data_IF_697520939663
#
_entry.id   IF_697520939663
#
_cell.length_a   1.000
_cell.length_b   1.000
_cell.length_c   1.000
_cell.angle_alpha   90.00
_cell.angle_beta   90.00
_cell.angle_gamma   90.00
#
_symmetry.space_group_name_H-M   'P 1'
#
loop_
_entity.id
_entity.type
_entity.pdbx_description
1 polymer ?
#
# COMPACT_ATOMS: atom_id res chain seq x y z
N UNK A 1 -12.71 -47.24 28.99
CA UNK A 1 -12.40 -45.57 29.66
C UNK A 1 -10.85 -46.97 30.71
N UNK A 2 -9.86 -46.42 30.93
CA UNK A 2 -9.31 -44.62 31.00
C UNK A 2 -7.87 -44.50 30.07
N UNK A 3 -8.07 -43.10 29.31
CA UNK A 3 -7.60 -42.01 29.73
C UNK A 3 -6.05 -41.58 29.94
N UNK A 4 -5.56 -41.14 28.75
CA UNK A 4 -4.41 -39.78 28.52
C UNK A 4 -3.05 -40.03 28.17
N UNK A 5 -2.50 -39.72 27.14
CA UNK A 5 -1.57 -38.57 27.86
C UNK A 5 -1.86 -37.01 26.91
N UNK A 6 -1.52 -36.16 27.89
CA UNK A 6 -1.72 -34.92 27.49
C UNK A 6 -0.18 -34.54 26.47
N UNK A 7 -0.42 -33.58 25.56
CA UNK A 7 0.46 -32.56 25.29
C UNK A 7 1.21 -32.57 23.75
N UNK A 8 1.13 -31.38 23.25
CA UNK A 8 2.43 -30.79 22.51
C UNK A 8 1.96 -30.88 20.96
N UNK A 9 1.95 -30.41 20.16
CA UNK A 9 2.12 -28.38 20.24
C UNK A 9 1.63 -28.00 19.32
N UNK A 10 0.57 -26.97 19.50
CA UNK A 10 -0.34 -26.23 18.09
C UNK A 10 0.86 -24.58 18.75
N UNK A 11 1.37 -24.53 17.63
CA UNK A 11 2.31 -23.38 17.36
C UNK A 11 1.21 -22.09 16.57
N UNK A 12 0.81 -22.00 17.54
CA UNK A 12 0.14 -20.43 17.30
C UNK A 12 1.14 -19.40 17.00
N UNK A 13 0.64 -18.95 15.80
CA UNK A 13 1.20 -17.74 15.61
C UNK A 13 1.59 -16.54 16.03
N UNK A 14 2.27 -15.60 16.70
CA UNK A 14 2.00 -14.47 17.67
C UNK A 14 1.35 -13.08 17.19
N UNK A 15 -0.15 -13.09 17.47
CA UNK A 15 -0.32 -11.83 16.81
C UNK A 15 0.54 -10.40 17.20
N UNK A 16 0.92 -9.97 15.91
CA UNK A 16 1.58 -8.69 16.27
C UNK A 16 0.40 -7.63 17.46
N UNK A 17 1.26 -7.39 18.41
CA UNK A 17 0.63 -6.31 19.57
C UNK A 17 1.08 -5.26 19.28
N UNK A 18 0.02 -4.42 19.01
CA UNK A 18 0.47 -2.45 18.83
C UNK A 18 1.43 -2.16 19.97
N UNK A 19 1.95 -0.44 20.05
CA UNK A 19 2.95 -0.53 20.00
C UNK A 19 2.36 0.09 21.55
N UNK A 20 3.10 0.33 22.73
CA UNK A 20 1.93 1.12 24.07
C UNK A 20 2.20 2.34 23.70
N UNK A 21 0.90 2.77 24.04
CA UNK A 21 1.48 4.77 24.22
C UNK A 21 2.02 5.02 24.87
N UNK A 22 2.51 5.75 24.74
CA UNK A 22 3.43 7.24 25.36
C UNK A 22 3.16 7.37 26.45
N UNK A 23 3.94 6.70 27.62
CA UNK A 23 3.46 7.60 29.10
C UNK A 23 4.22 8.85 28.64
N UNK A 24 3.17 10.04 29.47
CA UNK A 24 3.82 11.50 29.61
C UNK A 24 5.25 11.24 30.74
N UNK A 25 6.04 12.05 30.97
CA UNK A 25 7.04 12.48 31.96
C UNK A 25 6.35 12.78 33.11
N UNK A 26 6.66 11.92 34.56
CA UNK A 26 6.05 11.98 35.65
C UNK A 26 6.72 13.19 36.30
N UNK A 27 6.13 14.75 36.53
CA UNK A 27 6.69 15.71 36.50
C UNK A 27 6.77 15.87 38.31
N UNK A 28 7.34 15.39 39.11
CA UNK A 28 7.85 15.33 40.39
C UNK A 28 7.27 16.99 41.19
N UNK A 29 6.47 16.88 42.32
CA UNK A 29 5.66 17.96 42.28
C UNK A 29 6.75 18.43 43.58
N UNK A 30 7.67 19.34 43.52
CA UNK A 30 7.87 20.11 44.68
C UNK A 30 7.19 21.32 45.21
N UNK A 31 6.59 20.92 46.18
CA UNK A 31 5.79 21.58 46.53
C UNK A 31 6.43 22.68 47.71
N UNK A 32 6.79 23.73 47.48
CA UNK A 32 7.29 24.81 48.59
C UNK A 32 6.83 26.02 48.28
N UNK A 33 6.04 26.43 49.59
CA UNK A 33 5.06 27.75 49.93
C UNK A 33 5.86 29.05 50.25
N UNK A 34 6.18 29.96 49.64
CA UNK A 34 6.02 31.26 50.29
C UNK A 34 5.98 33.03 49.66
N UNK A 35 5.03 32.60 49.25
CA UNK A 35 4.08 34.18 48.79
C UNK A 35 5.28 35.34 48.41
N UNK A 36 4.56 35.96 47.61
CA UNK A 36 4.90 37.30 47.46
C UNK A 36 3.65 37.98 46.22
N UNK A 37 3.14 39.21 47.25
CA UNK A 37 2.58 40.00 46.62
C UNK A 37 3.37 41.13 45.69
N UNK A 38 3.70 41.25 44.68
CA UNK A 38 4.05 42.45 44.47
C UNK A 38 3.37 42.87 42.29
N UNK A 39 3.37 43.76 42.25
CA UNK A 39 3.04 44.45 40.78
C UNK A 39 2.11 44.01 39.68
N UNK A 40 1.06 44.32 39.47
CA UNK A 40 -0.19 44.16 38.37
C UNK A 40 0.85 45.59 37.41
N UNK A 41 1.71 45.18 36.01
CA UNK A 41 1.74 45.33 35.35
C UNK A 41 2.76 44.86 34.38
N UNK A 42 2.58 44.04 32.72
CA UNK A 42 3.45 44.00 31.59
C UNK A 42 3.84 42.33 31.86
N UNK A 43 2.45 41.53 31.23
CA UNK A 43 3.00 39.98 31.14
C UNK A 43 2.06 39.54 29.76
N UNK A 44 1.65 40.75 28.81
CA UNK A 44 0.90 39.91 28.07
C UNK A 44 2.10 39.17 27.21
N UNK A 45 3.28 39.62 26.72
CA UNK A 45 3.96 38.85 25.35
C UNK A 45 4.39 37.47 25.81
N UNK A 46 4.79 36.77 27.47
CA UNK A 46 5.40 35.70 27.69
C UNK A 46 4.03 34.48 27.52
N UNK A 47 2.76 35.09 27.46
CA UNK A 47 1.96 33.75 26.99
C UNK A 47 2.02 33.63 25.99
N UNK A 48 2.21 34.62 24.85
CA UNK A 48 1.85 34.43 23.63
C UNK A 48 3.39 33.77 22.88
N UNK A 49 4.15 34.20 23.22
CA UNK A 49 5.46 32.97 23.15
C UNK A 49 5.46 31.61 23.08
N UNK A 50 4.90 31.56 24.47
CA UNK A 50 4.53 30.16 25.05
C UNK A 50 3.29 29.27 24.17
N UNK A 51 2.55 29.78 24.04
CA UNK A 51 1.51 29.49 22.88
C UNK A 51 1.59 29.12 21.36
N UNK A 52 2.65 30.46 20.61
CA UNK A 52 3.79 30.42 19.55
C UNK A 52 4.37 29.21 19.46
N UNK A 53 5.16 28.30 20.32
CA UNK A 53 6.27 27.38 20.54
C UNK A 53 5.14 26.04 20.36
N UNK A 54 4.10 26.10 21.16
CA UNK A 54 3.33 25.10 21.07
C UNK A 54 2.85 24.57 19.91
N UNK A 55 1.95 25.96 19.54
CA UNK A 55 1.73 25.82 18.13
C UNK A 55 2.56 25.42 16.99
N UNK A 56 3.74 25.72 16.98
CA UNK A 56 4.80 25.24 16.40
C UNK A 56 5.53 23.83 16.27
N UNK A 57 5.39 23.42 17.67
CA UNK A 57 5.76 22.05 17.99
C UNK A 57 4.29 20.76 17.40
N UNK A 58 3.07 21.54 17.51
CA UNK A 58 1.90 20.73 16.72
C UNK A 58 2.11 20.80 15.68
N UNK A 59 2.77 21.52 15.00
CA UNK A 59 2.91 22.08 13.08
C UNK A 59 3.56 20.56 12.97
N UNK A 60 5.08 20.87 13.55
CA UNK A 60 5.99 20.13 13.41
C UNK A 60 5.57 18.31 13.06
N UNK A 61 5.18 17.96 14.94
CA UNK A 61 4.35 16.96 15.26
C UNK A 61 3.63 16.25 13.91
N UNK A 62 2.54 17.30 13.70
CA UNK A 62 1.97 16.73 12.36
C UNK A 62 2.23 16.43 10.97
N UNK A 63 3.62 17.51 10.50
CA UNK A 63 4.10 17.57 9.64
C UNK A 63 5.35 15.85 9.67
N UNK A 64 5.48 15.42 10.43
CA UNK A 64 6.04 14.27 11.18
C UNK A 64 4.77 13.12 10.89
N UNK A 65 4.27 13.07 11.42
CA UNK A 65 3.26 12.13 11.38
C UNK A 65 2.76 11.96 9.65
N UNK A 66 2.31 12.71 9.28
CA UNK A 66 2.21 13.05 7.71
C UNK A 66 2.83 12.79 6.84
N UNK A 67 4.24 13.13 7.02
CA UNK A 67 5.62 11.55 6.51
C UNK A 67 5.41 10.63 6.41
N UNK A 68 5.07 10.20 7.78
CA UNK A 68 5.28 8.89 8.42
C UNK A 68 3.88 7.98 7.49
N UNK A 69 2.44 8.93 7.61
CA UNK A 69 1.68 8.31 7.43
C UNK A 69 2.03 8.10 5.60
N UNK A 70 2.41 9.24 4.93
CA UNK A 70 2.77 8.88 3.62
C UNK A 70 3.93 7.67 3.00
N UNK A 71 4.86 7.29 4.16
CA UNK A 71 5.86 5.83 3.96
C UNK A 71 4.70 4.65 4.24
N UNK A 72 3.70 4.95 5.14
CA UNK A 72 2.97 3.88 5.03
C UNK A 72 2.03 3.47 3.63
N UNK A 73 1.53 4.53 3.41
CA UNK A 73 0.67 4.37 2.01
C UNK A 73 1.49 3.46 1.31
N UNK A 74 2.53 4.26 0.67
CA UNK A 74 3.52 3.80 -0.39
C UNK A 74 3.55 2.24 0.01
N UNK A 75 4.03 1.72 1.53
CA UNK A 75 4.04 0.25 1.78
C UNK A 75 2.96 -0.47 1.61
N UNK A 76 1.59 -0.30 1.69
CA UNK A 76 0.82 -0.87 1.48
C UNK A 76 0.20 -0.58 -0.27
N UNK A 77 0.47 -0.01 -0.95
CA UNK A 77 0.38 0.21 -2.51
C UNK A 77 1.38 -0.54 -3.07
N UNK A 78 2.42 -0.75 -2.48
CA UNK A 78 3.57 -1.81 -3.25
C UNK A 78 2.82 -3.29 -2.61
N UNK A 79 2.37 -3.64 -1.29
CA UNK A 79 1.97 -4.68 -1.32
C UNK A 79 0.65 -5.15 -1.86
N UNK A 80 -0.06 -4.05 -2.18
CA UNK A 80 -1.46 -4.41 -3.32
C UNK A 80 -0.87 -4.61 -4.36
N UNK A 81 -0.24 -4.23 -5.14
CA UNK A 81 0.86 -4.76 -6.25
C UNK A 81 0.90 -6.06 -6.38
N UNK A 82 1.68 -6.24 -5.59
CA UNK A 82 2.29 -7.26 -5.48
C UNK A 82 1.00 -8.62 -5.33
N UNK A 83 0.25 -8.35 -4.50
CA UNK A 83 -0.84 -9.21 -4.30
C UNK A 83 -1.71 -9.51 -5.48
N UNK A 84 -1.79 -8.03 -6.26
CA UNK A 84 -2.90 -8.29 -7.31
C UNK A 84 -1.98 -8.91 -8.83
N UNK A 85 -0.38 -9.07 -8.79
CA UNK A 85 0.01 -9.87 -9.89
C UNK A 85 0.36 -10.97 -9.26
N UNK A 86 0.17 -12.01 -7.94
CA UNK A 86 0.27 -13.08 -7.44
C UNK A 86 -0.99 -13.50 -7.84
N UNK A 87 -2.17 -12.58 -7.37
CA UNK A 87 -3.69 -13.04 -7.72
C UNK A 87 -4.09 -13.32 -9.27
N UNK A 88 -3.57 -12.72 -10.09
CA UNK A 88 -3.49 -13.21 -11.48
C UNK A 88 -2.82 -14.45 -11.92
N UNK A 89 -1.60 -14.88 -11.51
CA UNK A 89 -0.87 -15.98 -11.42
C UNK A 89 -1.59 -17.17 -11.30
N UNK A 90 -2.37 -16.88 -10.00
CA UNK A 90 -3.16 -18.17 -9.64
C UNK A 90 -4.30 -18.48 -10.29
N UNK A 91 -4.57 -17.52 -10.93
CA UNK A 91 -6.60 -17.19 -11.50
C UNK A 91 -5.99 -17.66 -13.32
N UNK A 92 -5.04 -17.00 -13.74
CA UNK A 92 -4.32 -18.33 -14.65
C UNK A 92 -3.97 -19.48 -14.96
N UNK A 93 -3.17 -19.90 -13.51
CA UNK A 93 -3.44 -21.68 -13.39
C UNK A 93 -4.40 -22.56 -13.12
N UNK A 94 -5.58 -21.71 -12.94
CA UNK A 94 -6.64 -22.25 -12.22
C UNK A 94 -7.84 -22.17 -13.49
N UNK A 95 -7.35 -22.09 -14.23
CA UNK A 95 -8.15 -21.92 -15.68
C UNK A 95 -8.89 -20.53 -15.68
N UNK A 96 -9.46 -20.00 -15.07
CA UNK A 96 -10.44 -18.47 -14.67
C UNK A 96 -9.50 -17.25 -14.52
N UNK A 97 -8.84 -17.21 -15.48
CA UNK A 97 -8.10 -15.67 -15.64
C UNK A 97 -9.68 -15.01 -16.22
N UNK A 98 -9.04 -13.27 -15.56
CA UNK A 98 -9.49 -12.20 -16.25
C UNK A 98 -8.55 -11.68 -17.42
N UNK A 99 -9.09 -11.06 -18.41
CA UNK A 99 -8.14 -10.22 -19.30
C UNK A 99 -7.04 -9.51 -18.96
N UNK A 100 -7.62 -9.05 -17.85
CA UNK A 100 -5.84 -8.24 -16.77
C UNK A 100 -4.96 -9.32 -15.94
N UNK A 101 -5.92 -10.68 -16.06
CA UNK A 101 -4.47 -11.34 -15.57
C UNK A 101 -3.48 -11.75 -16.74
N UNK A 102 -4.10 -12.02 -18.02
CA UNK A 102 -3.28 -11.98 -18.93
C UNK A 102 -2.67 -10.79 -19.26
N UNK A 103 -2.55 -10.03 -19.23
CA UNK A 103 -1.98 -8.78 -19.38
C UNK A 103 -0.96 -8.69 -18.50
N UNK A 104 -0.70 -9.23 -17.11
CA UNK A 104 -0.31 -9.13 -16.08
C UNK A 104 0.99 -10.17 -16.08
N UNK A 105 0.61 -11.27 -16.71
CA UNK A 105 1.51 -12.48 -17.21
C UNK A 105 2.25 -12.41 -18.25
N UNK A 106 1.89 -11.28 -19.39
CA UNK A 106 2.56 -10.93 -20.28
C UNK A 106 4.07 -9.73 -19.35
N UNK A 107 3.37 -9.21 -18.77
CA UNK A 107 4.15 -8.39 -18.22
C UNK A 107 4.98 -9.14 -16.97
N UNK A 108 5.44 -9.84 -16.76
CA UNK A 108 6.12 -10.82 -15.74
C UNK A 108 7.14 -11.18 -16.51
N UNK A 109 6.84 -11.94 -17.86
CA UNK A 109 7.62 -12.58 -18.95
C UNK A 109 8.86 -11.50 -19.08
N UNK A 110 8.51 -10.25 -19.75
CA UNK A 110 9.19 -9.16 -19.94
C UNK A 110 10.09 -8.02 -18.89
N UNK A 111 9.48 -8.11 -18.02
CA UNK A 111 9.75 -6.84 -16.29
C UNK A 111 11.18 -7.56 -16.26
N UNK A 112 12.01 -6.34 -16.30
CA UNK A 112 13.18 -6.70 -16.18
C UNK A 112 13.93 -6.50 -14.77
N UNK A 113 13.22 -6.44 -13.97
CA UNK A 113 13.24 -5.91 -12.54
C UNK A 113 12.52 -6.66 -11.71
N UNK A 114 11.98 -8.57 -12.44
CA UNK A 114 12.10 -9.20 -11.91
C UNK A 114 12.83 -10.11 -11.11
N UNK A 115 12.44 -10.97 -10.06
CA UNK A 115 13.56 -11.83 -9.45
C UNK A 115 12.71 -13.23 -9.59
N UNK A 116 13.08 -14.40 -10.75
CA UNK A 116 12.71 -15.55 -11.11
C UNK A 116 13.00 -16.38 -10.00
N UNK A 117 13.66 -16.32 -8.65
CA UNK A 117 13.66 -16.80 -7.57
C UNK A 117 12.31 -16.43 -6.02
N UNK A 118 11.98 -15.46 -6.37
CA UNK A 118 10.65 -15.30 -5.63
C UNK A 118 9.70 -15.68 -6.53
N UNK A 119 9.31 -16.35 -7.43
CA UNK A 119 8.22 -16.88 -8.15
C UNK A 119 8.06 -18.62 -7.25
N UNK A 120 6.43 -18.83 -6.90
CA UNK A 120 5.93 -19.84 -6.66
C UNK A 120 5.48 -20.65 -7.46
N UNK A 121 5.34 -20.25 -8.88
CA UNK A 121 4.44 -20.61 -10.17
C UNK A 121 5.77 -20.38 -11.57
N UNK A 122 5.77 -21.77 -11.85
CA UNK A 122 7.39 -21.84 -12.66
C UNK A 122 6.37 -21.21 -14.26
N UNK A 123 7.32 -20.12 -15.00
CA UNK A 123 6.85 -19.46 -15.84
C UNK A 123 6.68 -20.59 -17.15
N UNK A 124 6.54 -22.02 -17.27
CA UNK A 124 6.15 -22.75 -18.07
C UNK A 124 4.64 -23.58 -17.94
N UNK A 125 4.21 -23.34 -16.55
CA UNK A 125 3.40 -23.68 -15.95
C UNK A 125 1.75 -22.14 -16.49
N UNK A 126 2.16 -21.25 -17.03
CA UNK A 126 1.30 -20.09 -17.25
C UNK A 126 1.40 -19.70 -18.80
N UNK A 127 0.07 -20.00 -19.48
CA UNK A 127 -0.03 -19.75 -21.12
C UNK A 127 0.59 -17.75 -21.34
N UNK A 128 0.56 -17.77 -22.11
CA UNK A 128 1.29 -16.44 -22.66
C UNK A 128 0.48 -15.95 -23.68
N UNK A 129 -0.21 -14.45 -23.77
CA UNK A 129 -1.47 -14.36 -24.94
C UNK A 129 -1.03 -13.07 -25.21
N UNK A 130 -0.67 -12.86 -26.47
CA UNK A 130 -0.21 -11.16 -26.93
C UNK A 130 -1.04 -10.23 -26.35
N UNK A 131 -0.71 -9.10 -25.88
CA UNK A 131 -1.51 -7.90 -25.33
C UNK A 131 -2.96 -7.90 -26.29
N UNK A 132 -2.47 -7.69 -27.82
CA UNK A 132 -3.59 -7.41 -28.83
C UNK A 132 -4.98 -8.40 -28.75
N UNK A 133 -4.50 -9.39 -28.57
CA UNK A 133 -5.50 -11.30 -28.50
C UNK A 133 -6.01 -11.15 -26.66
N UNK A 134 -6.00 -10.43 -26.04
CA UNK A 134 -6.32 -9.88 -25.24
C UNK A 134 -7.39 -9.20 -24.97
N UNK A 135 -7.38 -8.27 -26.04
CA UNK A 135 -8.59 -7.06 -26.43
C UNK A 135 -9.50 -7.85 -27.11
N UNK A 136 -9.35 -8.77 -28.34
CA UNK A 136 -9.86 -9.09 -29.30
C UNK A 136 -11.50 -9.96 -28.39
N UNK A 137 -12.49 -10.00 -28.95
CA UNK A 137 -13.62 -10.58 -28.66
C UNK A 137 -14.18 -9.50 -27.37
N UNK A 138 -13.68 -9.10 -26.28
CA UNK A 138 -14.03 -8.51 -25.49
C UNK A 138 -15.36 -7.22 -25.70
N UNK A 139 -16.65 -6.95 -25.34
CA UNK A 139 -17.64 -6.16 -25.53
C UNK A 139 -16.98 -5.05 -24.42
N UNK A 140 -17.46 -3.65 -25.10
CA UNK A 140 -17.35 -2.63 -24.71
C UNK A 140 -17.80 -2.63 -22.50
N UNK A 141 -18.33 -3.15 -22.56
CA UNK A 141 -18.16 -3.09 -21.10
C UNK A 141 -17.12 -4.00 -20.44
N UNK A 142 -16.21 -5.08 -20.79
CA UNK A 142 -15.68 -5.90 -20.69
C UNK A 142 -14.02 -4.84 -20.66
N UNK A 143 -14.07 -4.13 -22.01
CA UNK A 143 -12.90 -2.76 -22.14
C UNK A 143 -13.29 -1.99 -20.92
N UNK A 144 -14.20 -0.83 -20.84
CA UNK A 144 -14.56 -0.26 -19.80
C UNK A 144 -13.86 -0.97 -18.27
N UNK A 145 -13.82 -1.78 -17.74
CA UNK A 145 -13.64 -2.59 -16.85
C UNK A 145 -11.95 -2.87 -17.06
N UNK A 146 -11.40 -3.89 -18.27
CA UNK A 146 -10.22 -3.23 -17.99
C UNK A 146 -9.53 -2.52 -18.05
N UNK A 147 -9.73 -1.27 -18.77
CA UNK A 147 -9.69 -0.26 -18.56
C UNK A 147 -9.20 0.78 -17.20
N UNK A 148 -9.90 0.50 -15.82
CA UNK A 148 -9.63 0.78 -14.59
C UNK A 148 -8.85 -0.27 -13.73
N UNK A 149 -9.15 -1.40 -14.70
CA UNK A 149 -8.39 -2.37 -13.51
C UNK A 149 -6.86 -1.60 -14.27
N UNK A 150 -6.16 -1.46 -15.76
CA UNK A 150 -5.10 -1.01 -16.02
C UNK A 150 -3.97 0.49 -15.36
N UNK A 151 -5.59 1.09 -15.13
CA UNK A 151 -5.16 2.37 -14.39
C UNK A 151 -4.98 2.30 -13.33
N UNK A 152 -5.46 1.27 -12.54
CA UNK A 152 -5.21 0.84 -11.19
C UNK A 152 -3.55 0.50 -11.25
N UNK A 153 -3.22 -0.65 -12.07
CA UNK A 153 -1.65 -0.89 -11.75
C UNK A 153 -1.28 -0.04 -12.42
N UNK A 154 -1.52 1.21 -13.56
CA UNK A 154 -0.61 2.65 -13.55
C UNK A 154 -0.16 3.25 -11.77
N UNK A 155 -1.21 2.98 -11.31
CA UNK A 155 -1.23 4.53 -10.15
C UNK A 155 -0.03 3.38 -9.21
N UNK A 156 -0.03 2.03 -8.86
CA UNK A 156 0.67 1.52 -8.39
C UNK A 156 1.77 1.17 -8.92
N UNK A 157 2.67 1.05 -9.93
CA UNK A 157 3.04 0.57 -10.50
C UNK A 157 5.15 1.12 -10.51
N UNK A 158 5.68 1.34 -9.55
CA UNK A 158 6.95 2.35 -9.62
C UNK A 158 8.10 2.05 -10.56
N UNK A 159 8.42 0.93 -11.41
CA UNK A 159 9.02 0.46 -12.30
C UNK A 159 8.70 1.49 -13.58
N UNK A 160 9.47 2.56 -14.31
CA UNK A 160 9.31 2.62 -15.46
C UNK A 160 8.91 2.20 -16.75
N UNK A 161 9.56 1.00 -16.75
CA UNK A 161 9.65 0.20 -18.09
C UNK A 161 7.95 -0.24 -17.76
N UNK A 162 7.71 -1.16 -16.75
CA UNK A 162 6.25 -1.27 -16.31
C UNK A 162 5.12 -0.28 -16.53
N UNK A 163 5.42 0.69 -16.10
CA UNK A 163 4.65 1.92 -16.19
C UNK A 163 4.35 2.21 -17.68
N UNK A 164 5.75 2.05 -18.47
CA UNK A 164 5.31 2.23 -20.04
C UNK A 164 4.46 0.91 -20.71
N UNK A 165 4.72 -0.19 -20.43
CA UNK A 165 3.90 -1.53 -20.76
C UNK A 165 2.84 -0.95 -20.63
N UNK A 166 1.74 -0.40 -19.48
CA UNK A 166 0.63 -0.40 -19.30
C UNK A 166 -0.30 0.78 -19.94
N UNK A 167 0.99 1.83 -19.80
CA UNK A 167 0.81 2.70 -21.11
C UNK A 167 0.37 2.29 -22.35
N UNK A 168 1.06 1.77 -22.94
CA UNK A 168 0.83 0.97 -24.25
C UNK A 168 -0.22 0.20 -24.14
N UNK A 169 -0.70 -0.39 -23.27
CA UNK A 169 -2.09 -1.15 -23.29
C UNK A 169 -3.12 -0.04 -23.10
N UNK A 170 -3.53 0.51 -22.25
CA UNK A 170 -4.33 1.51 -22.31
C UNK A 170 -4.23 2.10 -23.73
N UNK A 171 -3.48 2.79 -24.28
CA UNK A 171 -3.34 3.41 -25.85
C UNK A 171 -3.96 2.42 -26.51
N UNK A 172 -3.67 0.87 -26.27
CA UNK A 172 -4.52 -0.31 -27.42
C UNK A 172 -5.93 -0.59 -26.98
N UNK A 173 -5.82 0.01 -25.59
CA UNK A 173 -7.66 -0.05 -25.39
C UNK A 173 -8.42 1.41 -26.37
N UNK A 174 -7.71 2.16 -25.81
CA UNK A 174 -8.49 3.31 -26.74
C UNK A 174 -8.41 3.30 -28.66
N UNK A 175 -7.39 2.94 -28.78
CA UNK A 175 -7.60 2.41 -30.66
C UNK A 175 -8.76 0.95 -30.44
N UNK A 176 -8.71 0.22 -30.00
CA UNK A 176 -9.94 -0.70 -30.12
C UNK A 176 -11.47 -0.32 -30.03
N UNK A 177 -11.24 0.66 -28.91
CA UNK A 177 -12.47 2.31 -28.99
C UNK A 177 -13.19 2.22 -30.00
N UNK A 178 -12.05 2.86 -30.70
CA UNK A 178 -12.64 4.12 -31.99
C UNK A 178 -12.11 3.15 -33.38
N UNK A 179 -11.66 1.84 -33.60
CA UNK A 179 -12.00 0.81 -34.76
C UNK A 179 -13.67 0.39 -34.56
N UNK A 180 -13.82 -0.05 -33.43
CA UNK A 180 -15.06 -0.16 -33.44
C UNK A 180 -16.46 0.60 -33.82
N UNK A 181 -16.58 1.80 -33.97
CA UNK A 181 -17.34 2.71 -34.67
C UNK A 181 -16.97 2.99 -36.03
#
# INVERSE_FOLDING_TARGET
MPSNPRDRYGSKRPRSRSPPPHAPPEKLRHIDSQQWYAGRSRGQGSANRGAWNLKEQTRLNQLQEDEKMREWVAQEDTFVLRQAKKKAELRVKDGRAKPIDWLTITLRVIDPTRNPLDDEIADSELDLVEPEGVFEGLSNAQLSSLEKDIDTFLSLETSADNRDYWKVNHIIREICTSLSY
#
